data_IF_319829262819
#
_entry.id   IF_319829262819
#
_cell.length_a   1.000
_cell.length_b   1.000
_cell.length_c   1.000
_cell.angle_alpha   90.00
_cell.angle_beta   90.00
_cell.angle_gamma   90.00
#
_symmetry.space_group_name_H-M   'P 1'
#
loop_
_entity.id
_entity.type
_entity.pdbx_description
1 polymer ?
#
# COMPACT_ATOMS: atom_id res chain seq x y z
N UNK A 1 -52.83 -30.46 -14.11
CA UNK A 1 -51.63 -31.20 -13.18
C UNK A 1 -50.32 -31.33 -13.61
N UNK A 2 -50.01 -30.55 -14.77
CA UNK A 2 -48.34 -30.14 -15.06
C UNK A 2 -48.35 -28.90 -14.37
N UNK A 3 -48.86 -27.44 -14.38
CA UNK A 3 -48.70 -26.52 -13.84
C UNK A 3 -48.42 -26.80 -12.21
N UNK A 4 -48.83 -26.97 -11.42
CA UNK A 4 -48.41 -27.39 -10.09
C UNK A 4 -47.15 -27.94 -9.62
N UNK A 5 -46.70 -29.11 -10.89
CA UNK A 5 -44.97 -29.30 -10.14
C UNK A 5 -44.29 -28.44 -11.01
N UNK A 6 -44.92 -27.38 -11.79
CA UNK A 6 -43.53 -26.44 -12.20
C UNK A 6 -43.33 -25.77 -11.17
N UNK A 7 -44.71 -24.82 -10.47
CA UNK A 7 -44.03 -23.77 -9.40
C UNK A 7 -43.60 -25.07 -8.19
N UNK A 8 -43.92 -25.85 -7.46
CA UNK A 8 -42.95 -26.59 -6.73
C UNK A 8 -41.56 -27.32 -6.96
N UNK A 9 -41.25 -26.78 -7.99
CA UNK A 9 -40.07 -26.74 -8.81
C UNK A 9 -39.34 -25.85 -8.62
N UNK A 10 -39.92 -24.60 -8.73
CA UNK A 10 -39.46 -23.34 -8.83
C UNK A 10 -38.78 -22.69 -7.37
N UNK A 11 -40.12 -23.34 -6.27
CA UNK A 11 -40.12 -22.95 -4.79
C UNK A 11 -39.02 -23.29 -4.27
N UNK A 12 -39.01 -25.29 -5.01
CA UNK A 12 -37.35 -25.92 -4.30
C UNK A 12 -36.22 -25.41 -4.48
N UNK A 13 -36.06 -24.79 -5.60
CA UNK A 13 -34.87 -24.50 -6.02
C UNK A 13 -34.18 -22.92 -5.48
N UNK A 14 -35.31 -22.34 -5.48
CA UNK A 14 -35.49 -20.76 -4.24
C UNK A 14 -34.97 -21.49 -2.72
N UNK A 15 -35.26 -22.33 -2.58
CA UNK A 15 -35.14 -22.85 -0.85
C UNK A 15 -33.56 -23.39 -0.89
N UNK A 16 -33.03 -23.91 -1.79
CA UNK A 16 -31.38 -24.29 -1.76
C UNK A 16 -30.24 -22.74 -2.31
N UNK A 17 -30.81 -21.73 -2.36
CA UNK A 17 -30.18 -20.69 -2.45
C UNK A 17 -30.11 -19.84 -1.05
N UNK A 18 -30.43 -19.78 -0.35
CA UNK A 18 -30.42 -18.75 0.86
C UNK A 18 -29.64 -19.31 1.87
N UNK A 19 -28.45 -19.64 1.48
CA UNK A 19 -27.81 -19.24 2.69
C UNK A 19 -26.79 -18.50 2.86
N UNK A 20 -26.84 -17.38 4.19
CA UNK A 20 -25.89 -16.54 4.25
C UNK A 20 -24.75 -17.09 4.46
N UNK A 21 -23.68 -16.39 3.70
CA UNK A 21 -22.71 -17.06 3.24
C UNK A 21 -21.66 -16.46 4.68
N UNK A 22 -21.04 -17.48 5.25
CA UNK A 22 -20.47 -17.35 6.66
C UNK A 22 -19.38 -17.50 6.68
N UNK A 23 -18.49 -16.23 6.58
CA UNK A 23 -17.26 -16.65 6.87
C UNK A 23 -16.53 -17.00 8.78
N UNK A 24 -15.82 -17.83 8.52
CA UNK A 24 -15.64 -18.17 9.89
C UNK A 24 -13.93 -18.11 10.29
N UNK A 25 -13.24 -18.19 11.71
CA UNK A 25 -12.28 -17.98 11.49
C UNK A 25 -11.58 -16.47 11.17
N UNK A 26 -12.38 -15.55 11.17
CA UNK A 26 -11.79 -14.08 11.26
C UNK A 26 -10.99 -13.66 12.68
N UNK A 27 -9.92 -12.96 12.48
CA UNK A 27 -9.59 -12.75 13.67
C UNK A 27 -9.32 -11.15 13.44
N UNK A 28 -9.70 -10.22 12.69
CA UNK A 28 -9.26 -8.81 13.09
C UNK A 28 -10.64 -8.93 11.76
N UNK A 29 -11.45 -7.29 11.65
CA UNK A 29 -12.46 -6.96 10.53
C UNK A 29 -11.89 -5.42 10.66
N UNK A 30 -12.13 -4.78 9.42
CA UNK A 30 -11.68 -3.18 9.17
C UNK A 30 -13.48 -2.89 9.09
N UNK A 31 -13.48 -1.80 8.81
CA UNK A 31 -14.88 -0.68 8.28
C UNK A 31 -15.01 -0.74 6.91
N UNK A 32 -15.88 -0.96 6.51
CA UNK A 32 -15.99 -0.64 5.21
C UNK A 32 -15.49 1.36 4.43
N UNK A 33 -14.89 1.07 3.56
CA UNK A 33 -13.83 2.05 3.02
C UNK A 33 -14.36 2.09 1.80
N UNK A 34 -14.53 2.75 0.67
CA UNK A 34 -14.28 2.55 -0.90
C UNK A 34 -15.10 1.44 -1.56
N UNK A 35 -16.16 1.03 -0.93
CA UNK A 35 -17.12 -0.60 -1.51
C UNK A 35 -16.30 -2.08 -0.69
N UNK A 36 -15.30 -1.85 -0.29
CA UNK A 36 -14.50 -3.34 0.22
C UNK A 36 -14.44 -2.70 1.78
N UNK A 37 -13.87 -3.98 2.39
CA UNK A 37 -13.90 -4.20 4.13
C UNK A 37 -12.97 -5.01 3.76
N UNK A 38 -11.77 -4.54 4.83
CA UNK A 38 -10.20 -5.68 5.22
C UNK A 38 -10.86 -6.95 6.13
N UNK A 39 -10.79 -8.12 5.83
CA UNK A 39 -10.63 -9.29 7.13
C UNK A 39 -9.08 -9.85 7.18
N UNK A 40 -8.73 -10.31 8.18
CA UNK A 40 -7.91 -10.96 8.24
C UNK A 40 -7.58 -12.53 8.83
N UNK A 41 -6.86 -13.17 8.50
CA UNK A 41 -7.18 -14.54 9.12
C UNK A 41 -5.35 -15.42 9.19
N UNK A 42 -4.68 -15.11 10.49
CA UNK A 42 -3.70 -15.16 10.79
C UNK A 42 -2.78 -13.94 10.36
N UNK A 43 -1.84 -14.29 9.54
CA UNK A 43 -0.80 -13.35 8.90
C UNK A 43 -1.32 -12.40 7.85
N UNK A 44 -2.55 -12.96 7.27
CA UNK A 44 -2.91 -12.43 6.33
C UNK A 44 -3.77 -11.46 5.89
N UNK A 45 -3.98 -10.49 5.26
CA UNK A 45 -5.40 -10.12 4.93
C UNK A 45 -6.20 -10.24 3.10
N UNK A 46 -7.65 -9.93 3.23
CA UNK A 46 -8.73 -10.43 2.29
C UNK A 46 -9.63 -8.91 2.14
N UNK A 47 -10.11 -8.83 1.45
CA UNK A 47 -11.16 -8.05 1.22
C UNK A 47 -12.17 -8.33 0.70
N UNK A 48 -13.56 -8.11 1.28
CA UNK A 48 -14.93 -8.33 1.36
C UNK A 48 -15.69 -7.22 0.52
N UNK A 49 -16.86 -7.26 0.04
CA UNK A 49 -17.74 -6.32 -0.65
C UNK A 49 -19.06 -6.52 0.28
N UNK A 50 -20.33 -5.29 0.32
CA UNK A 50 -21.03 -5.35 0.81
C UNK A 50 -21.87 -6.55 0.73
N UNK A 51 -22.19 -7.23 0.25
CA UNK A 51 -22.67 -8.90 0.04
C UNK A 51 -22.18 -9.91 0.58
N UNK A 52 -20.59 -9.31 1.25
CA UNK A 52 -20.06 -10.75 2.37
C UNK A 52 -18.85 -11.79 0.77
N UNK A 53 -19.23 -11.15 -0.54
CA UNK A 53 -18.61 -11.91 -1.25
C UNK A 53 -16.70 -11.27 -1.35
N UNK A 54 -15.66 -12.37 -0.77
CA UNK A 54 -14.44 -12.28 -0.89
C UNK A 54 -13.99 -11.29 -2.53
N UNK A 55 -13.59 -10.23 -2.52
CA UNK A 55 -13.14 -9.95 -3.53
C UNK A 55 -11.62 -10.42 -4.38
N UNK A 56 -11.19 -9.95 -2.99
CA UNK A 56 -9.55 -10.48 -2.39
C UNK A 56 -9.09 -11.16 -1.53
N UNK A 57 -8.76 -12.43 -2.24
CA UNK A 57 -8.21 -13.11 -1.22
C UNK A 57 -7.25 -13.16 -0.13
N UNK A 58 -7.58 -13.85 0.43
CA UNK A 58 -5.92 -13.85 1.64
C UNK A 58 -4.90 -13.46 1.09
N UNK A 59 -4.04 -12.71 1.38
CA UNK A 59 -2.45 -12.28 0.88
C UNK A 59 -1.38 -12.04 2.10
N UNK A 60 -0.28 -12.51 1.65
CA UNK A 60 0.43 -11.65 3.35
C UNK A 60 0.94 -10.49 2.64
N UNK A 61 1.31 -10.05 1.66
CA UNK A 61 1.58 -8.88 1.19
C UNK A 61 0.86 -7.83 1.37
N UNK A 62 -0.66 -8.11 1.69
CA UNK A 62 -1.12 -6.15 2.27
C UNK A 62 -0.94 -6.22 3.66
N UNK A 63 -0.85 -4.77 3.34
CA UNK A 63 0.17 -3.82 4.55
C UNK A 63 -0.83 -3.10 5.60
N UNK A 64 -1.00 -3.92 6.68
CA UNK A 64 -1.69 -3.19 7.77
C UNK A 64 -0.91 -2.29 8.24
N UNK A 65 -1.86 -0.63 8.64
CA UNK A 65 -0.85 0.06 9.46
C UNK A 65 -0.94 -0.13 10.84
N UNK A 66 -0.12 0.36 12.12
CA UNK A 66 0.18 -0.37 13.11
C UNK A 66 -0.99 -0.61 14.18
N UNK A 67 -2.05 -0.04 14.08
CA UNK A 67 -3.37 -0.06 14.70
C UNK A 67 -4.63 -0.01 13.99
N UNK A 68 -4.56 0.23 12.54
CA UNK A 68 -5.77 0.13 11.72
C UNK A 68 -5.60 -1.45 10.78
N UNK A 69 -6.53 -1.78 10.31
CA UNK A 69 -6.89 -2.91 8.95
C UNK A 69 -6.13 -2.10 7.46
N UNK A 70 -6.18 -2.94 6.66
CA UNK A 70 -5.69 -2.40 5.11
C UNK A 70 -6.82 -1.52 4.87
N UNK A 71 -6.90 -0.60 4.09
CA UNK A 71 -7.74 0.17 3.40
C UNK A 71 -7.30 0.66 2.10
N UNK A 72 -8.49 0.32 0.91
CA UNK A 72 -7.90 1.90 -0.43
C UNK A 72 -8.54 2.50 0.25
N UNK A 73 -7.06 3.81 -0.21
CA UNK A 73 -7.42 5.48 -0.43
C UNK A 73 -7.30 5.84 -2.04
N UNK A 74 -8.33 6.37 -2.68
CA UNK A 74 -8.23 6.70 -3.99
C UNK A 74 -8.21 5.25 -5.12
N UNK A 75 -8.30 4.34 -4.54
CA UNK A 75 -8.71 3.34 -5.18
C UNK A 75 -7.24 1.93 -5.07
N UNK A 76 -6.45 2.79 -4.35
CA UNK A 76 -5.23 1.97 -4.33
C UNK A 76 -5.14 1.38 -2.53
N UNK A 77 -4.71 0.76 -2.58
CA UNK A 77 -3.82 0.29 -0.93
C UNK A 77 -2.59 -0.63 -0.96
N UNK A 78 -1.96 -0.20 0.40
CA UNK A 78 -0.14 -0.74 0.09
C UNK A 78 -0.26 -2.46 -0.12
N UNK A 79 0.66 -2.30 -0.54
CA UNK A 79 1.46 -4.25 -0.64
C UNK A 79 2.83 -4.19 0.03
N UNK A 80 3.46 -4.57 0.52
CA UNK A 80 4.85 -5.11 0.28
C UNK A 80 5.72 -6.70 -0.03
N UNK A 81 6.78 -6.25 -0.35
CA UNK A 81 7.32 -7.40 -0.70
C UNK A 81 9.09 -7.52 -0.44
N UNK A 82 9.07 -8.60 0.16
CA UNK A 82 10.81 -8.30 0.54
C UNK A 82 11.68 -9.36 -0.22
N UNK A 83 12.84 -8.35 -0.46
CA UNK A 83 14.03 -8.76 -0.97
C UNK A 83 15.42 -8.56 -0.90
N UNK A 84 16.22 -9.14 -1.07
CA UNK A 84 17.50 -9.08 -0.03
C UNK A 84 17.50 -8.12 1.40
N UNK A 85 16.88 -8.98 2.02
CA UNK A 85 16.69 -8.28 3.79
C UNK A 85 16.12 -6.69 3.75
N UNK A 86 15.39 -6.32 2.31
CA UNK A 86 15.05 -4.75 2.41
C UNK A 86 13.46 -4.96 2.12
N UNK A 87 12.85 -4.61 2.70
CA UNK A 87 11.21 -4.22 1.95
C UNK A 87 10.81 -3.01 1.65
N UNK A 88 10.00 -3.60 0.51
CA UNK A 88 9.19 -2.37 -0.56
C UNK A 88 8.17 -2.27 -0.45
N UNK A 89 7.49 -1.49 -1.21
CA UNK A 89 6.28 -1.28 -0.46
C UNK A 89 5.73 -0.79 -2.35
N UNK A 90 4.65 -0.93 -2.72
CA UNK A 90 4.02 -0.66 -3.73
C UNK A 90 2.13 -0.95 -3.24
N UNK A 91 1.36 -0.58 -4.31
CA UNK A 91 0.06 -0.75 -4.21
C UNK A 91 -0.88 -1.07 -5.12
N UNK A 92 -1.62 -2.27 -5.09
CA UNK A 92 -2.87 -2.92 -5.76
C UNK A 92 -4.30 -2.02 -5.65
N UNK A 93 -4.61 -2.07 -6.73
CA UNK A 93 -6.01 -1.76 -6.91
C UNK A 93 -7.48 -2.50 -6.25
N UNK A 94 -8.72 -1.78 -6.36
CA UNK A 94 -9.55 -2.58 -5.49
C UNK A 94 -10.21 -4.30 -6.09
N UNK A 95 -9.21 -4.77 -7.12
CA UNK A 95 -9.18 -6.32 -7.93
C UNK A 95 -8.27 -6.89 -7.15
N UNK A 96 -7.07 -6.31 -6.54
CA UNK A 96 -5.84 -6.74 -6.38
C UNK A 96 -5.12 -7.38 -7.10
N UNK A 97 -4.97 -6.54 -8.50
CA UNK A 97 -4.02 -6.08 -9.16
C UNK A 97 -2.96 -5.25 -8.75
N UNK A 98 -1.76 -5.54 -8.70
CA UNK A 98 -0.24 -4.51 -8.20
C UNK A 98 -0.64 -3.51 -9.63
N UNK A 99 -0.78 -2.27 -9.43
CA UNK A 99 -1.16 -0.97 -10.02
C UNK A 99 0.83 -0.26 -9.84
N UNK A 100 1.52 -0.24 -8.87
CA UNK A 100 2.70 0.54 -8.62
C UNK A 100 3.33 -1.07 -7.90
N UNK A 101 3.89 -1.61 -8.61
CA UNK A 101 5.33 -2.29 -8.04
C UNK A 101 5.76 -1.96 -7.20
N UNK A 102 6.56 -3.03 -5.96
CA UNK A 102 6.77 -2.95 -4.82
C UNK A 102 8.29 -2.27 -5.16
N UNK A 103 8.88 -1.12 -4.94
CA UNK A 103 9.75 -0.30 -5.39
C UNK A 103 10.57 0.66 -4.53
N UNK A 104 9.47 1.38 -3.11
CA UNK A 104 9.33 2.22 -2.01
C UNK A 104 10.06 1.81 -1.29
N UNK A 105 11.21 1.85 -0.72
CA UNK A 105 11.67 1.20 1.20
C UNK A 105 10.79 1.78 2.11
N UNK A 106 10.11 3.06 2.09
CA UNK A 106 9.04 3.02 2.71
C UNK A 106 7.48 3.76 2.12
N UNK A 107 6.64 3.87 2.12
CA UNK A 107 5.22 4.45 1.20
C UNK A 107 4.17 4.57 2.40
N UNK A 108 3.40 5.41 2.35
CA UNK A 108 2.25 5.67 3.41
C UNK A 108 1.08 5.90 1.91
N UNK A 109 -0.45 5.15 2.78
CA UNK A 109 -0.92 5.38 1.75
C UNK A 109 -1.79 6.65 1.19
N UNK A 110 -3.08 6.52 0.24
CA UNK A 110 -2.74 7.39 -0.75
C UNK A 110 -3.99 8.05 -0.19
N UNK A 111 -3.49 9.60 -0.28
CA UNK A 111 -4.46 10.71 0.25
C UNK A 111 -4.43 11.36 -0.24
N UNK A 112 -5.88 12.47 -0.74
CA UNK A 112 -6.27 13.38 -2.22
C UNK A 112 -5.48 13.15 -3.00
N UNK A 113 -5.06 11.63 -3.80
CA UNK A 113 -5.09 11.43 -5.03
C UNK A 113 -3.29 11.16 -5.26
N UNK A 114 -2.46 11.50 -3.78
CA UNK A 114 -0.67 11.21 -3.67
C UNK A 114 -0.76 10.44 -2.24
N UNK A 115 0.49 10.21 -2.74
CA UNK A 115 1.56 9.19 -1.72
C UNK A 115 2.50 9.95 -1.10
N UNK A 116 2.84 9.81 0.04
CA UNK A 116 4.13 9.98 0.00
C UNK A 116 4.98 8.89 0.48
N UNK A 117 6.58 8.80 0.12
CA UNK A 117 7.37 7.51 -0.71
C UNK A 117 8.57 7.81 -0.08
N UNK A 118 9.28 7.38 0.11
CA UNK A 118 10.71 7.28 -0.09
C UNK A 118 11.56 5.80 -1.12
N UNK A 119 12.03 6.63 -2.09
CA UNK A 119 12.68 5.97 -2.99
C UNK A 119 14.58 6.03 -3.07
N UNK A 120 15.27 4.57 -3.23
CA UNK A 120 16.20 5.11 -2.82
C UNK A 120 17.27 4.96 -3.94
N UNK A 121 18.81 5.11 -4.28
CA UNK A 121 19.45 5.02 -5.38
C UNK A 121 20.69 4.42 -5.18
N UNK A 122 21.09 3.69 -6.05
CA UNK A 122 22.63 3.32 -6.06
C UNK A 122 23.36 3.82 -7.16
N UNK A 123 24.58 4.73 -6.46
CA UNK A 123 24.95 5.03 -7.61
C UNK A 123 26.71 4.51 -8.00
N UNK A 124 26.92 4.22 -9.09
CA UNK A 124 28.49 3.60 -9.02
C UNK A 124 29.13 5.19 -8.97
N UNK A 125 30.12 5.09 -7.90
CA UNK A 125 30.73 6.34 -7.76
C UNK A 125 32.40 6.23 -8.40
N UNK A 126 32.99 5.25 -9.10
CA UNK A 126 33.70 4.81 -9.44
C UNK A 126 34.43 3.23 -9.29
N UNK A 127 35.34 3.30 -9.47
CA UNK A 127 36.54 2.20 -9.40
C UNK A 127 37.46 2.23 -7.78
N UNK A 128 37.62 1.39 -6.70
CA UNK A 128 39.17 1.47 -6.48
C UNK A 128 40.07 1.22 -6.61
N UNK A 129 41.20 0.80 -6.41
CA UNK A 129 42.80 0.53 -6.41
C UNK A 129 42.84 -0.74 -6.82
N UNK A 130 41.30 -1.64 -6.60
CA UNK A 130 41.48 -3.25 -6.62
C UNK A 130 40.54 -3.79 -7.66
N UNK A 131 40.39 -2.76 -8.68
CA UNK A 131 39.12 -2.38 -10.15
C UNK A 131 37.93 -2.82 -9.54
N UNK A 132 37.43 -2.69 -8.05
CA UNK A 132 36.21 -2.69 -7.48
C UNK A 132 35.31 -1.91 -7.76
N UNK A 133 33.90 -2.07 -8.38
CA UNK A 133 33.40 -0.76 -7.94
C UNK A 133 32.81 -0.49 -6.45
N UNK A 134 32.87 0.87 -6.62
CA UNK A 134 32.50 1.70 -5.31
C UNK A 134 31.18 2.43 -5.33
N UNK A 135 30.21 1.78 -4.28
CA UNK A 135 28.54 2.51 -4.51
C UNK A 135 28.53 3.47 -3.42
N UNK A 136 27.58 4.21 -3.93
CA UNK A 136 26.79 4.79 -3.05
C UNK A 136 25.24 5.19 -2.97
N UNK A 137 24.91 4.87 -1.90
CA UNK A 137 23.28 4.73 -2.01
C UNK A 137 22.97 6.06 -1.06
N UNK A 138 21.84 6.76 -1.73
CA UNK A 138 21.30 7.71 -0.89
C UNK A 138 19.69 7.43 -1.26
N UNK A 139 18.59 8.45 -0.88
CA UNK A 139 17.28 8.22 -0.48
C UNK A 139 17.02 9.69 -0.79
N UNK A 140 15.55 9.77 -1.19
CA UNK A 140 14.81 11.29 -1.03
C UNK A 140 13.48 10.61 -0.43
N UNK A 141 13.02 11.58 -0.13
CA UNK A 141 11.44 11.43 0.23
C UNK A 141 10.86 12.17 -0.97
N UNK A 142 9.50 11.21 -1.58
CA UNK A 142 9.06 12.22 -3.25
C UNK A 142 7.58 12.12 -2.33
N UNK A 143 6.52 12.98 -3.42
CA UNK A 143 5.05 13.05 -3.78
C UNK A 143 5.08 11.98 -5.21
N UNK A 144 4.06 11.19 -5.09
CA UNK A 144 4.05 10.03 -6.38
C UNK A 144 2.06 10.63 -6.41
N UNK A 145 1.61 10.30 -7.51
CA UNK A 145 0.38 10.40 -7.94
C UNK A 145 -0.18 9.17 -8.02
N UNK A 146 -1.57 8.93 -8.28
CA UNK A 146 -2.11 7.35 -8.30
C UNK A 146 -1.43 6.64 -9.99
N UNK A 147 -0.71 7.42 -10.46
CA UNK A 147 0.08 6.73 -11.52
C UNK A 147 1.76 6.20 -11.87
N UNK A 148 1.81 6.26 -10.21
CA UNK A 148 3.34 6.59 -9.98
C UNK A 148 4.36 7.46 -10.74
N UNK A 149 3.22 8.23 -11.16
CA UNK A 149 4.23 10.22 -11.56
C UNK A 149 4.70 11.05 -10.55
N UNK A 150 6.03 10.66 -9.72
CA UNK A 150 6.46 12.13 -9.10
C UNK A 150 6.41 13.36 -9.60
N UNK A 151 5.82 13.66 -8.34
CA UNK A 151 5.42 15.31 -8.45
C UNK A 151 5.84 16.47 -7.87
N UNK A 152 6.95 15.56 -7.11
CA UNK A 152 7.39 16.99 -5.91
C UNK A 152 8.96 15.58 -5.78
N UNK A 153 10.22 16.13 -5.78
CA UNK A 153 11.49 15.66 -4.62
C UNK A 153 11.40 16.70 -3.64
N UNK A 154 11.72 16.08 -2.30
CA UNK A 154 11.66 16.69 -1.44
C UNK A 154 13.12 16.67 -1.11
N UNK A 155 13.74 17.97 -0.83
CA UNK A 155 15.28 18.11 -0.45
C UNK A 155 16.46 17.58 -1.14
N UNK A 156 17.37 17.32 -0.50
CA UNK A 156 18.59 17.13 -1.53
C UNK A 156 18.60 14.96 -1.22
N UNK A 157 19.55 14.34 -1.63
CA UNK A 157 19.34 12.94 -1.74
C UNK A 157 20.06 13.13 -0.04
N UNK A 158 20.16 11.91 0.82
CA UNK A 158 20.57 12.02 2.17
C UNK A 158 21.05 10.47 1.98
N UNK A 159 22.39 10.24 2.67
CA UNK A 159 23.00 9.05 2.54
C UNK A 159 22.13 8.33 3.07
N UNK A 160 21.95 7.06 2.17
CA UNK A 160 21.85 5.72 2.95
C UNK A 160 22.85 4.79 3.01
N UNK A 161 22.58 4.34 5.11
CA UNK A 161 23.43 3.05 5.18
C UNK A 161 22.85 1.61 4.72
N UNK A 162 23.28 1.07 3.74
CA UNK A 162 22.48 -0.18 3.02
C UNK A 162 22.47 -1.23 4.10
N UNK A 163 23.53 -1.54 4.61
CA UNK A 163 23.71 -2.84 5.80
C UNK A 163 22.39 -2.71 7.06
N UNK A 164 22.31 -0.93 6.91
CA UNK A 164 21.85 -0.90 8.13
C UNK A 164 20.12 -0.86 8.03
N UNK A 165 20.11 -0.43 6.61
CA UNK A 165 18.81 -0.74 5.91
C UNK A 165 18.23 -2.13 5.92
N UNK A 166 19.37 -2.75 5.26
CA UNK A 166 18.67 -4.71 5.55
C UNK A 166 18.65 -5.30 6.99
N UNK A 167 19.23 -4.47 8.08
CA UNK A 167 19.08 -4.83 9.22
C UNK A 167 17.86 -4.23 10.12
N UNK A 168 17.25 -3.72 8.97
CA UNK A 168 15.65 -2.93 9.65
C UNK A 168 15.78 -1.47 10.34
N UNK A 169 17.41 -1.01 10.77
CA UNK A 169 17.15 0.01 11.84
C UNK A 169 17.91 1.53 10.29
N UNK A 170 17.64 1.84 11.15
CA UNK A 170 18.22 3.67 10.35
C UNK A 170 17.16 3.90 9.17
N UNK A 171 15.97 3.20 9.20
CA UNK A 171 15.07 3.39 8.21
C UNK A 171 14.71 4.38 7.76
N UNK A 172 14.86 5.23 6.71
CA UNK A 172 13.99 6.52 6.67
C UNK A 172 12.71 7.05 7.36
N UNK A 173 12.44 8.24 7.04
CA UNK A 173 11.23 8.30 8.33
C UNK A 173 10.59 9.65 6.98
N UNK A 174 9.71 9.74 6.61
CA UNK A 174 8.60 10.67 5.61
C UNK A 174 8.79 12.00 6.78
N UNK A 175 9.07 13.09 6.72
CA UNK A 175 9.35 14.30 6.83
C UNK A 175 7.76 15.27 6.72
N UNK A 176 7.02 14.92 5.42
CA UNK A 176 5.92 15.88 5.43
C UNK A 176 4.88 15.23 6.03
N UNK A 177 3.93 16.23 5.50
CA UNK A 177 2.47 15.75 6.20
C UNK A 177 1.50 16.73 4.91
N UNK A 178 0.55 16.00 4.62
CA UNK A 178 -0.31 16.86 3.96
C UNK A 178 -0.90 18.15 4.99
N UNK A 179 -1.10 19.12 4.56
CA UNK A 179 -2.21 20.24 5.55
C UNK A 179 -3.78 20.22 4.72
N UNK A 180 -3.81 19.97 3.16
CA UNK A 180 -5.00 19.63 2.94
C UNK A 180 -4.94 19.05 1.43
N UNK A 181 -5.86 18.95 0.53
CA UNK A 181 -5.55 18.32 -0.65
C UNK A 181 -4.81 18.58 -2.13
N UNK A 182 -4.23 20.27 -1.60
CA UNK A 182 -3.09 20.55 -2.40
C UNK A 182 -2.42 20.92 -2.14
N UNK A 183 -1.57 21.22 -0.31
CA UNK A 183 -0.92 21.77 0.23
C UNK A 183 0.03 20.67 0.98
N UNK A 184 1.33 20.44 1.31
CA UNK A 184 2.34 19.60 1.79
C UNK A 184 3.25 20.45 2.77
N UNK A 185 3.82 20.22 4.21
CA UNK A 185 4.37 20.88 4.93
C UNK A 185 5.37 19.81 5.41
N UNK A 186 6.68 20.34 4.43
CA UNK A 186 7.56 19.76 5.05
C UNK A 186 8.70 20.08 6.10
N UNK A 187 8.75 18.87 7.21
CA UNK A 187 10.04 19.70 8.14
C UNK A 187 11.60 19.44 7.62
N UNK A 188 11.89 20.46 7.54
CA UNK A 188 13.36 20.34 7.30
C UNK A 188 14.11 20.29 8.40
N UNK A 189 15.40 19.81 8.34
CA UNK A 189 16.61 19.69 9.06
C UNK A 189 17.30 20.61 10.57
N UNK A 190 16.84 21.84 10.15
CA UNK A 190 16.91 23.02 10.64
C UNK A 190 15.71 23.08 11.58
N UNK A 191 14.66 22.24 11.35
CA UNK A 191 13.45 22.12 12.18
C UNK A 191 12.43 23.57 12.11
N UNK A 192 13.13 23.88 10.71
CA UNK A 192 11.73 24.89 9.96
C UNK A 192 10.68 23.81 9.04
N UNK A 193 9.83 24.76 8.68
CA UNK A 193 8.86 23.82 8.00
C UNK A 193 9.01 24.80 6.33
N UNK A 194 9.17 23.84 5.34
CA UNK A 194 8.34 24.13 4.24
C UNK A 194 6.98 24.01 3.83
N UNK A 195 6.57 24.93 2.98
CA UNK A 195 5.04 24.60 2.48
C UNK A 195 4.91 24.40 0.44
N UNK A 196 4.92 23.07 0.15
CA UNK A 196 4.39 23.07 -1.46
C UNK A 196 3.19 23.00 -1.62
N UNK A 197 2.78 23.59 -2.93
CA UNK A 197 1.64 23.34 -3.47
C UNK A 197 1.97 22.44 -4.77
N UNK A 198 1.17 21.46 -4.76
CA UNK A 198 1.39 20.56 -5.81
C UNK A 198 0.13 20.49 -6.68
N UNK A 199 -0.40 21.74 -6.91
CA UNK A 199 -1.36 22.31 -8.06
C UNK A 199 -0.38 22.92 -8.97
N UNK A 200 0.97 23.11 -9.19
CA UNK A 200 1.83 23.84 -9.99
C UNK A 200 2.67 22.91 -10.58
#
# INVERSE_FOLDING_TARGET
MNDLKLIVFFLLSIAYTSRAQQHTNLESIGNFNEGLMAISNGDSWGFIDKSGSIVIDFRKDIVATYKEPPVFKNGLCLIKEEREDVVYYGYMNTKGKTIINPEYIVAKAFENGFARVINYYKTNTGTNVFDQNVVYYSYNELIINTENTSVLYIGAPHKLLLNKLKAQQNIPVINSKFINDHLISVKEDDNTYSIYNLNK
#
